data_IF_646813242001
#
_entry.id   IF_646813242001
#
_cell.length_a   1.000
_cell.length_b   1.000
_cell.length_c   1.000
_cell.angle_alpha   90.00
_cell.angle_beta   90.00
_cell.angle_gamma   90.00
#
_symmetry.space_group_name_H-M   'P 1'
#
loop_
_entity.id
_entity.type
_entity.pdbx_description
1 polymer ?
#
# COMPACT_ATOMS: atom_id res chain seq x y z
N UNK A 1 -13.73 -1.86 4.93
CA UNK A 1 -13.06 -0.82 5.39
C UNK A 1 -12.17 0.01 4.79
N UNK A 2 -11.32 -0.83 3.84
CA UNK A 2 -10.30 0.28 3.14
C UNK A 2 -10.85 0.27 1.56
N UNK A 3 -11.38 -1.09 0.89
CA UNK A 3 -11.75 -0.60 -0.24
C UNK A 3 -12.85 0.54 -0.45
N UNK A 4 -14.03 0.25 0.85
CA UNK A 4 -15.17 1.46 1.15
C UNK A 4 -14.60 2.65 1.30
N UNK A 5 -13.35 3.19 2.39
CA UNK A 5 -12.86 4.51 2.91
C UNK A 5 -12.04 4.91 1.00
N UNK A 6 -11.27 4.41 0.50
CA UNK A 6 -10.37 4.82 -0.98
C UNK A 6 -11.86 4.94 -1.82
N UNK A 7 -12.59 4.07 -2.21
CA UNK A 7 -13.70 4.53 -2.80
C UNK A 7 -15.00 5.27 -2.37
N UNK A 8 -14.69 5.98 -1.04
CA UNK A 8 -14.75 7.39 -0.32
C UNK A 8 -14.35 8.80 -0.91
N UNK A 9 -13.47 8.64 -1.01
CA UNK A 9 -12.17 9.27 -1.46
C UNK A 9 -12.14 9.63 -3.11
N UNK A 10 -11.83 8.40 -3.66
CA UNK A 10 -12.04 8.00 -5.31
C UNK A 10 -13.23 7.38 -5.61
N UNK A 11 -14.52 8.04 -5.86
CA UNK A 11 -15.30 7.32 -6.37
C UNK A 11 -15.89 6.48 -7.69
N UNK A 12 -14.49 6.68 -8.62
CA UNK A 12 -14.34 6.11 -9.73
C UNK A 12 -13.54 4.52 -9.51
N UNK A 13 -12.85 4.79 -7.96
CA UNK A 13 -11.93 3.68 -7.51
C UNK A 13 -12.73 1.65 -8.26
N UNK A 14 -12.21 1.23 -9.10
CA UNK A 14 -12.46 -0.22 -9.10
C UNK A 14 -11.42 -0.98 -8.41
N UNK A 15 -9.73 -0.96 -8.67
CA UNK A 15 -8.96 -1.57 -7.69
C UNK A 15 -7.96 -0.84 -6.69
N UNK A 16 -8.13 -1.36 -5.52
CA UNK A 16 -7.28 -0.99 -4.64
C UNK A 16 -6.55 -1.84 -4.41
N UNK A 17 -4.86 -1.39 -3.92
CA UNK A 17 -4.02 -1.75 -3.58
C UNK A 17 -3.41 -1.24 -2.05
N UNK A 18 -3.98 -1.84 -1.23
CA UNK A 18 -3.67 -1.27 0.50
C UNK A 18 -2.05 -1.74 0.48
N UNK A 19 -0.98 -1.33 0.97
CA UNK A 19 -0.05 -1.85 0.98
C UNK A 19 0.59 -1.27 2.54
N UNK A 20 -0.20 -1.81 3.02
CA UNK A 20 0.22 -1.96 5.17
C UNK A 20 1.68 -2.23 5.04
N UNK A 21 1.69 -1.91 6.74
CA UNK A 21 3.10 -2.27 7.58
C UNK A 21 3.33 -3.64 8.27
N UNK A 22 2.05 -4.26 7.63
CA UNK A 22 2.19 -6.17 7.81
C UNK A 22 1.33 -6.57 6.89
N UNK A 23 0.89 -6.24 5.99
CA UNK A 23 0.03 -6.95 5.15
C UNK A 23 -0.38 -6.30 3.54
N UNK A 24 -0.53 -6.40 2.39
CA UNK A 24 -1.17 -6.27 1.35
C UNK A 24 -2.06 -6.92 0.99
N UNK A 25 -2.85 -5.98 0.67
CA UNK A 25 -4.48 -5.99 0.19
C UNK A 25 -4.69 -5.47 -1.62
N UNK A 26 -5.21 -6.85 -2.31
CA UNK A 26 -5.17 -6.42 -3.76
C UNK A 26 -7.15 -6.19 -3.69
N UNK A 27 -7.62 -5.39 -3.96
CA UNK A 27 -9.00 -5.24 -3.55
C UNK A 27 -9.71 -4.77 -5.09
N UNK A 28 -10.77 -5.42 -5.30
CA UNK A 28 -11.82 -4.79 -6.72
C UNK A 28 -12.78 -4.44 -5.89
N UNK A 29 -13.17 -3.42 -6.36
CA UNK A 29 -14.15 -2.56 -5.63
C UNK A 29 -15.35 -2.26 -7.01
N UNK A 30 -16.96 -2.22 -6.76
CA UNK A 30 -17.70 -2.32 -7.85
C UNK A 30 -18.17 -0.62 -7.03
N UNK A 31 -19.56 -0.37 -7.79
CA UNK A 31 -20.60 0.53 -7.40
C UNK A 31 -20.52 0.83 -5.65
N UNK A 32 -20.61 1.82 -5.06
CA UNK A 32 -20.93 2.29 -3.74
C UNK A 32 -19.91 1.31 -2.40
N UNK A 33 -18.77 1.26 -3.10
CA UNK A 33 -17.30 0.59 -2.61
C UNK A 33 -17.98 -0.99 -2.39
N UNK A 34 -18.44 -1.40 -2.93
CA UNK A 34 -18.56 -3.01 -2.71
C UNK A 34 -17.49 -3.66 -2.84
N UNK A 35 -17.09 -4.89 -2.32
CA UNK A 35 -16.10 -5.45 -2.40
C UNK A 35 -16.32 -6.99 -3.53
N UNK A 36 -15.83 -7.11 -4.29
CA UNK A 36 -16.38 -8.12 -5.11
C UNK A 36 -15.00 -8.96 -5.47
N UNK A 37 -13.69 -8.48 -5.38
CA UNK A 37 -12.95 -9.53 -5.02
C UNK A 37 -11.62 -8.77 -3.93
N UNK A 38 -11.08 -10.04 -3.27
CA UNK A 38 -9.94 -9.70 -2.38
C UNK A 38 -9.04 -10.69 -2.03
N UNK A 39 -7.66 -10.23 -2.32
CA UNK A 39 -6.37 -11.08 -2.15
C UNK A 39 -5.73 -10.11 -1.03
N UNK A 40 -5.12 -10.78 -0.08
CA UNK A 40 -4.41 -10.56 0.97
C UNK A 40 -2.98 -11.52 0.84
N UNK A 41 -1.53 -10.94 1.20
CA UNK A 41 -1.02 -12.03 1.26
C UNK A 41 -0.53 -12.22 2.33
N UNK A 42 -0.08 -13.59 2.52
CA UNK A 42 0.43 -14.97 3.78
C UNK A 42 0.66 -13.99 4.89
N UNK A 43 0.52 -14.20 6.03
CA UNK A 43 1.36 -13.83 6.89
C UNK A 43 2.66 -13.83 7.37
N UNK A 44 3.41 -12.95 6.30
CA UNK A 44 4.76 -13.32 6.12
C UNK A 44 5.13 -11.68 5.87
N UNK A 45 5.94 -10.76 6.57
CA UNK A 45 6.69 -9.69 6.98
C UNK A 45 7.07 -9.16 5.57
N UNK A 46 7.77 -10.64 4.65
CA UNK A 46 8.42 -9.97 3.52
C UNK A 46 7.50 -9.63 2.29
N UNK A 47 7.90 -8.04 2.14
CA UNK A 47 7.26 -7.56 0.83
C UNK A 47 5.70 -6.98 1.40
N UNK A 48 6.15 -6.50 3.04
CA UNK A 48 5.05 -5.26 3.34
C UNK A 48 5.97 -4.13 3.96
N UNK A 49 5.48 -3.15 4.94
CA UNK A 49 6.24 -2.34 4.93
C UNK A 49 7.31 -2.12 6.56
N UNK A 50 6.52 -3.47 7.44
CA UNK A 50 7.69 -3.90 8.35
C UNK A 50 9.05 -4.59 7.59
N UNK A 51 9.15 -5.03 6.59
CA UNK A 51 9.80 -5.08 5.78
C UNK A 51 11.12 -3.84 5.67
N UNK A 52 10.47 -3.32 5.19
CA UNK A 52 11.43 -1.82 4.41
C UNK A 52 11.69 -1.15 6.29
N UNK A 53 11.03 -1.54 7.00
CA UNK A 53 11.61 -0.64 8.60
C UNK A 53 12.71 -1.89 9.19
N UNK A 54 12.79 -2.96 8.55
CA UNK A 54 13.77 -3.84 8.96
C UNK A 54 14.83 -3.62 7.86
N UNK A 55 14.98 -2.96 6.95
CA UNK A 55 15.80 -2.58 5.80
C UNK A 55 16.49 -1.06 6.03
N UNK A 56 15.49 -0.66 6.48
CA UNK A 56 15.75 0.92 7.34
C UNK A 56 16.91 0.84 8.38
N UNK A 57 16.91 -0.05 9.11
CA UNK A 57 17.66 -0.25 9.89
C UNK A 57 18.63 -0.56 10.06
N UNK A 58 19.50 -1.90 8.91
CA UNK A 58 20.30 -2.65 8.45
C UNK A 58 20.66 -1.42 7.78
N UNK A 59 20.54 -0.65 7.28
CA UNK A 59 21.11 0.47 6.11
C UNK A 59 21.16 1.91 7.10
N UNK A 60 21.05 1.84 8.30
CA UNK A 60 20.80 3.05 8.95
C UNK A 60 20.47 3.99 8.66
N UNK A 61 18.94 4.21 7.82
CA UNK A 61 18.57 4.82 7.42
C UNK A 61 17.09 4.83 8.01
N UNK A 62 16.26 6.17 8.15
CA UNK A 62 15.07 6.53 8.41
C UNK A 62 14.35 5.76 7.37
N UNK A 63 13.08 5.28 7.41
CA UNK A 63 11.94 5.03 6.61
C UNK A 63 11.75 6.00 5.06
N UNK A 64 11.84 7.20 5.50
CA UNK A 64 11.55 8.46 4.76
C UNK A 64 12.80 8.54 3.88
N UNK A 65 13.97 8.23 4.23
CA UNK A 65 15.30 8.09 3.32
C UNK A 65 14.86 6.84 1.96
N UNK A 66 14.63 5.55 2.37
CA UNK A 66 14.64 4.54 2.05
C UNK A 66 13.97 4.75 0.05
N UNK A 67 13.17 5.51 -0.03
CA UNK A 67 12.93 5.82 -1.50
C UNK A 67 14.22 6.89 -1.95
N UNK A 68 13.91 8.02 -1.37
CA UNK A 68 15.27 8.37 -2.39
C UNK A 68 16.62 7.93 -2.45
N UNK A 69 16.62 7.35 -1.49
CA UNK A 69 18.17 6.48 -1.20
C UNK A 69 18.19 5.79 -2.27
N UNK A 70 16.87 4.57 -2.95
CA UNK A 70 16.83 3.99 -4.02
C UNK A 70 16.85 4.39 -5.48
N UNK A 71 15.76 5.59 -5.25
CA UNK A 71 16.90 6.57 -6.85
C UNK A 71 17.39 7.13 -7.24
N UNK A 72 18.32 6.74 -6.92
CA UNK A 72 19.99 7.11 -6.80
C UNK A 72 20.74 6.05 -7.52
N UNK A 73 20.30 5.05 -7.65
CA UNK A 73 20.22 3.77 -8.11
C UNK A 73 21.29 3.97 -9.95
N UNK A 74 21.96 3.42 -10.31
CA UNK A 74 22.06 3.48 -11.19
C UNK A 74 22.10 1.86 -12.00
N UNK A 75 21.46 0.59 -11.20
CA UNK A 75 21.48 -0.65 -11.53
C UNK A 75 20.46 -1.09 -10.73
N UNK A 76 19.90 -2.10 -11.14
CA UNK A 76 18.95 -2.49 -9.80
C UNK A 76 19.62 -3.91 -9.61
N UNK A 77 19.85 -4.50 -8.10
CA UNK A 77 20.53 -5.41 -7.74
C UNK A 77 19.92 -6.43 -8.01
N UNK A 78 19.47 -7.61 -8.44
CA UNK A 78 18.92 -8.43 -8.01
C UNK A 78 18.91 -9.27 -6.76
N UNK A 79 17.74 -9.09 -5.86
CA UNK A 79 17.16 -9.86 -4.69
C UNK A 79 16.49 -11.07 -4.75
N UNK A 80 16.87 -12.55 -4.57
CA UNK A 80 16.86 -13.70 -4.91
C UNK A 80 15.74 -13.81 -3.46
N UNK A 81 16.01 -13.59 -2.34
CA UNK A 81 15.23 -14.05 -0.77
C UNK A 81 14.24 -13.43 -0.77
N UNK A 82 13.16 -14.25 -0.71
CA UNK A 82 11.87 -13.81 -0.53
C UNK A 82 11.53 -13.43 1.19
N UNK A 83 11.95 -14.56 2.21
CA UNK A 83 12.47 -14.09 3.40
C UNK A 83 12.64 -12.99 3.59
N UNK A 84 12.09 -12.15 4.41
CA UNK A 84 12.91 -10.98 5.38
C UNK A 84 14.23 -11.20 6.20
N UNK A 85 14.44 -12.57 6.98
CA UNK A 85 15.54 -13.33 7.36
C UNK A 85 16.96 -13.48 6.89
N UNK A 86 16.09 -13.93 5.68
CA UNK A 86 17.50 -14.28 4.45
C UNK A 86 17.80 -13.53 3.98
N UNK A 87 16.96 -11.98 3.65
CA UNK A 87 17.03 -11.15 2.94
C UNK A 87 18.48 -10.13 3.36
N UNK A 88 18.48 -10.37 5.14
CA UNK A 88 19.22 -9.63 5.87
C UNK A 88 20.58 -10.09 5.62
N UNK A 89 20.80 -11.51 5.27
CA UNK A 89 21.86 -11.92 5.02
C UNK A 89 22.47 -11.95 3.36
N UNK A 90 21.84 -11.60 2.56
CA UNK A 90 21.72 -11.69 1.43
C UNK A 90 22.01 -10.14 1.10
N UNK A 91 22.00 -9.17 1.72
CA UNK A 91 22.05 -7.61 2.12
C UNK A 91 23.44 -7.63 2.26
N UNK A 92 24.22 -8.01 3.28
CA UNK A 92 25.69 -8.04 4.27
C UNK A 92 26.34 -8.85 2.63
N UNK A 93 26.20 -9.53 2.44
CA UNK A 93 26.91 -10.50 1.26
C UNK A 93 27.11 -9.48 0.27
N UNK A 94 26.11 -8.87 -0.40
CA UNK A 94 26.40 -8.08 -1.79
C UNK A 94 26.86 -6.72 -1.33
N UNK A 95 26.41 -6.18 -0.12
CA UNK A 95 27.58 -4.81 0.74
C UNK A 95 29.18 -5.42 0.85
N UNK A 96 29.41 -6.85 1.00
CA UNK A 96 30.84 -7.43 1.09
C UNK A 96 31.11 -7.89 -0.43
N UNK A 97 30.50 -7.48 -1.22
CA UNK A 97 31.09 -8.22 -2.69
C UNK A 97 30.89 -6.37 -3.57
N UNK A 98 31.15 -5.34 -2.63
CA UNK A 98 31.24 -4.25 -3.29
C UNK A 98 29.81 -3.16 -4.34
N UNK A 99 28.45 -4.32 -3.80
CA UNK A 99 27.26 -3.58 -4.38
C UNK A 99 27.10 -2.20 -3.91
N UNK A 100 26.75 -1.01 -4.58
CA UNK A 100 26.00 -0.03 -3.85
C UNK A 100 24.89 0.06 -3.15
N UNK A 101 24.34 0.90 -1.93
CA UNK A 101 23.86 0.58 -1.50
C UNK A 101 22.44 1.07 -2.08
N UNK A 102 22.61 1.95 -2.93
CA UNK A 102 21.54 2.43 -3.61
C UNK A 102 20.78 1.31 -4.44
N UNK A 103 21.40 0.67 -5.27
CA UNK A 103 21.58 -0.26 -6.38
C UNK A 103 21.08 -1.67 -5.83
N UNK A 104 21.18 -2.09 -4.02
CA UNK A 104 20.68 -3.27 -3.29
C UNK A 104 19.13 -2.57 -3.13
N UNK A 105 18.81 -1.41 -2.49
CA UNK A 105 18.07 -0.59 -2.03
C UNK A 105 16.90 -0.84 -3.18
N UNK A 106 17.26 -0.23 -4.29
CA UNK A 106 16.53 -0.46 -5.23
C UNK A 106 15.86 -2.16 -6.00
N UNK A 107 16.70 -2.83 -6.08
CA UNK A 107 16.37 -4.22 -6.13
C UNK A 107 15.34 -4.11 -5.44
N UNK A 108 15.43 -4.21 -4.25
CA UNK A 108 14.44 -4.58 -2.58
C UNK A 108 13.14 -3.63 -3.49
N UNK A 109 12.94 -2.46 -3.94
CA UNK A 109 12.19 -1.93 -3.45
C UNK A 109 11.34 -2.81 -4.76
N UNK A 110 11.93 -2.87 -5.76
CA UNK A 110 11.32 -3.83 -6.98
C UNK A 110 10.88 -4.50 -6.68
N UNK A 111 11.22 -5.84 -6.00
CA UNK A 111 11.33 -7.37 -5.17
C UNK A 111 9.64 -6.78 -4.53
N UNK A 112 9.39 -5.99 -3.67
CA UNK A 112 8.28 -6.11 -2.70
C UNK A 112 7.26 -5.34 -3.72
N UNK A 113 7.35 -5.20 -4.83
CA UNK A 113 6.41 -4.56 -5.68
C UNK A 113 5.67 -5.55 -6.48
N UNK A 114 6.90 -6.51 -6.81
CA UNK A 114 6.76 -7.55 -7.87
C UNK A 114 5.76 -8.79 -7.17
N UNK A 115 6.08 -8.67 -5.84
CA UNK A 115 5.00 -9.72 -4.87
C UNK A 115 3.66 -8.95 -4.80
N UNK A 116 3.55 -7.47 -4.46
CA UNK A 116 2.06 -6.58 -4.71
C UNK A 116 1.30 -7.01 -5.98
N UNK A 117 1.98 -6.85 -6.87
CA UNK A 117 1.51 -7.67 -8.75
C UNK A 117 0.97 -8.85 -8.72
N UNK A 118 1.86 -9.55 -7.87
CA UNK A 118 1.07 -11.02 -8.01
C UNK A 118 0.00 -11.22 -7.12
N UNK A 119 -0.41 -10.30 -6.36
CA UNK A 119 -1.48 -10.62 -5.62
C UNK A 119 -2.90 -9.94 -7.03
N UNK A 120 -2.29 -8.28 -6.98
CA UNK A 120 -3.27 -7.85 -8.04
C UNK A 120 -3.41 -8.87 -9.26
N UNK A 121 -2.51 -9.60 -10.05
CA UNK A 121 -2.86 -10.73 -11.01
C UNK A 121 -3.36 -11.55 -10.07
N UNK A 122 -3.81 -12.20 -8.74
CA UNK A 122 -4.51 -13.02 -8.35
C UNK A 122 -5.92 -12.62 -8.06
N UNK A 123 -6.51 -11.47 -8.10
CA UNK A 123 -7.46 -10.70 -7.65
C UNK A 123 -8.26 -10.56 -8.88
N UNK A 124 -7.20 -10.44 -10.48
CA UNK A 124 -8.14 -10.32 -11.54
C UNK A 124 -7.39 -9.36 -12.60
N UNK A 125 -6.63 -8.91 -12.22
CA UNK A 125 -5.76 -7.72 -12.59
C UNK A 125 -5.81 -6.34 -12.38
N UNK A 126 -5.69 -5.05 -12.71
CA UNK A 126 -6.07 -3.86 -12.82
C UNK A 126 -7.28 -3.40 -13.64
N UNK A 127 -8.18 -3.21 -12.89
CA UNK A 127 -9.41 -2.38 -13.66
C UNK A 127 -9.58 -0.83 -13.45
N UNK A 128 -9.57 -0.09 -14.27
CA UNK A 128 -9.77 1.41 -14.22
C UNK A 128 -10.50 1.95 -13.25
N UNK A 129 -10.33 3.05 -12.14
CA UNK A 129 -9.05 3.66 -11.63
C UNK A 129 -8.83 2.38 -10.39
N UNK A 130 -7.39 2.59 -10.86
CA UNK A 130 -6.58 2.03 -9.50
C UNK A 130 -6.33 3.15 -8.62
N UNK A 131 -6.73 2.66 -7.21
CA UNK A 131 -6.08 3.73 -6.03
C UNK A 131 -5.13 2.76 -5.34
N UNK A 132 -3.97 3.58 -4.96
CA UNK A 132 -2.77 3.24 -4.13
C UNK A 132 -3.13 3.78 -2.81
N UNK A 133 -3.17 2.69 -1.77
CA UNK A 133 -3.40 2.99 -0.24
C UNK A 133 -2.21 2.60 0.35
N UNK A 134 -2.27 2.69 2.20
CA UNK A 134 -1.70 2.20 2.93
C UNK A 134 -0.14 3.10 3.35
N UNK A 135 0.61 2.83 4.25
CA UNK A 135 1.75 3.36 4.74
C UNK A 135 2.62 4.02 3.45
N UNK A 136 2.68 2.16 2.97
CA UNK A 136 3.72 2.54 2.16
C UNK A 136 3.75 3.45 1.01
N UNK A 137 2.37 3.70 0.23
CA UNK A 137 2.10 4.72 -0.74
C UNK A 137 2.95 5.53 -0.47
N UNK A 138 3.46 6.65 0.83
CA UNK A 138 4.38 7.27 1.00
C UNK A 138 5.93 7.30 0.62
N UNK A 139 6.50 5.64 0.43
CA UNK A 139 7.43 5.61 -0.20
C UNK A 139 7.87 5.47 -1.59
N UNK A 140 8.64 6.95 -2.06
CA UNK A 140 8.53 7.22 -3.56
C UNK A 140 8.98 6.01 -4.64
N UNK A 141 10.04 5.01 -4.02
CA UNK A 141 10.35 3.93 -4.94
C UNK A 141 9.26 3.18 -5.32
N UNK A 142 8.71 2.84 -4.10
CA UNK A 142 7.79 1.75 -3.92
C UNK A 142 6.84 2.54 -5.51
N UNK A 143 6.48 4.14 -5.20
CA UNK A 143 5.19 4.43 -5.80
C UNK A 143 5.79 4.40 -7.41
N UNK A 144 7.15 4.89 -7.75
CA UNK A 144 7.61 4.79 -8.86
C UNK A 144 7.45 3.14 -9.17
N UNK A 145 7.78 2.20 -8.83
CA UNK A 145 8.01 0.83 -9.03
C UNK A 145 6.59 0.22 -9.03
N UNK A 146 5.64 0.82 -8.61
CA UNK A 146 4.19 0.31 -9.15
C UNK A 146 3.59 1.08 -9.70
N UNK A 147 3.92 2.24 -10.18
CA UNK A 147 3.43 3.36 -11.41
C UNK A 147 3.72 2.40 -12.53
N UNK A 148 5.23 1.87 -12.54
CA UNK A 148 5.78 1.39 -14.33
C UNK A 148 5.16 0.12 -14.13
N UNK A 149 5.43 -0.80 -13.11
CA UNK A 149 4.44 -2.02 -13.41
C UNK A 149 3.28 -2.11 -13.70
N UNK A 150 2.50 -1.15 -12.97
CA UNK A 150 0.76 -1.21 -13.29
C UNK A 150 0.87 -1.32 -14.88
N UNK A 151 1.25 -0.16 -15.78
CA UNK A 151 1.70 0.41 -16.77
C UNK A 151 2.03 -0.84 -17.88
N UNK A 152 2.99 -0.98 -17.65
CA UNK A 152 3.86 -2.25 -18.42
C UNK A 152 2.88 -3.76 -18.33
N UNK A 153 1.73 -4.21 -17.48
CA UNK A 153 1.27 -5.39 -17.02
C UNK A 153 -0.08 -4.95 -17.81
N UNK A 154 -0.70 -3.93 -18.04
CA UNK A 154 -2.28 -3.38 -17.77
C UNK A 154 -2.65 -2.05 -18.75
N UNK A 155 -1.09 -1.65 -19.43
CA UNK A 155 -1.37 -0.38 -19.95
C UNK A 155 -1.80 1.31 -19.44
N UNK A 156 -2.21 2.36 -19.99
CA UNK A 156 -2.21 3.31 -19.02
C UNK A 156 -3.61 3.36 -18.31
N UNK A 157 -3.45 3.70 -16.77
CA UNK A 157 -4.46 3.44 -15.93
C UNK A 157 -4.56 4.91 -15.37
N UNK A 158 -5.54 5.43 -14.62
CA UNK A 158 -5.52 6.49 -13.95
C UNK A 158 -5.24 6.23 -12.70
N UNK A 159 -4.19 6.67 -12.12
CA UNK A 159 -3.58 6.14 -10.40
C UNK A 159 -3.96 7.07 -9.77
N UNK A 160 -4.69 6.76 -8.35
CA UNK A 160 -5.13 7.57 -7.75
C UNK A 160 -4.32 7.59 -6.15
N UNK A 161 -3.91 8.61 -5.52
CA UNK A 161 -2.76 8.89 -4.65
C UNK A 161 -3.23 9.70 -3.71
N UNK A 162 -3.49 9.46 -2.40
CA UNK A 162 -3.85 10.34 -1.26
C UNK A 162 -2.78 10.64 -0.41
N UNK A 163 -2.43 12.41 0.16
CA UNK A 163 -1.65 11.94 1.46
C UNK A 163 -2.18 11.60 2.73
N UNK A 164 -3.34 11.24 2.73
CA UNK A 164 -3.98 10.62 3.93
C UNK A 164 -4.30 8.76 3.06
N UNK A 165 -3.18 8.45 2.25
CA UNK A 165 -3.39 7.15 2.15
C UNK A 165 -3.52 6.33 3.26
N UNK A 166 -2.98 6.59 4.70
CA UNK A 166 -2.41 5.40 5.67
C UNK A 166 -4.15 5.23 6.31
N UNK A 167 -4.86 6.65 6.31
CA UNK A 167 -6.11 6.68 7.07
C UNK A 167 -7.72 6.19 6.43
N UNK A 168 -7.27 5.44 4.79
CA UNK A 168 -8.56 5.12 4.53
C UNK A 168 -9.37 3.85 4.70
N UNK A 169 -8.62 3.08 5.43
CA UNK A 169 -9.22 1.83 6.40
C UNK A 169 -10.63 2.50 7.66
N UNK A 170 -8.93 3.49 7.95
CA UNK A 170 -10.35 3.99 9.27
C UNK A 170 -11.29 5.21 9.08
N UNK A 171 -11.41 5.61 7.82
CA UNK A 171 -12.07 6.40 7.04
C UNK A 171 -13.15 5.14 6.81
N UNK A 172 -13.02 4.02 6.22
CA UNK A 172 -13.83 2.94 5.90
C UNK A 172 -14.79 2.43 6.93
N UNK A 173 -13.66 1.86 8.35
CA UNK A 173 -14.45 1.46 9.65
C UNK A 173 -15.70 2.66 10.12
N UNK A 174 -14.98 4.18 10.49
CA UNK A 174 -16.26 5.32 10.59
C UNK A 174 -17.66 5.07 10.17
N UNK A 175 -17.47 5.49 8.98
CA UNK A 175 -18.19 5.39 7.70
C UNK A 175 -19.37 3.26 7.52
N UNK A 176 -18.86 2.86 7.81
CA UNK A 176 -19.36 1.47 8.32
C UNK A 176 -20.34 1.73 9.48
N UNK A 177 -19.37 2.05 10.77
CA UNK A 177 -19.69 2.24 12.10
C UNK A 177 -21.21 3.08 12.11
N UNK A 178 -20.86 4.36 11.36
CA UNK A 178 -22.18 5.33 11.08
C UNK A 178 -23.29 4.69 10.23
N UNK A 179 -23.19 4.07 9.32
CA UNK A 179 -23.90 3.61 8.17
C UNK A 179 -25.12 2.25 9.61
N UNK A 180 -24.22 1.49 9.94
CA UNK A 180 -24.87 0.99 11.35
C UNK A 180 -25.93 1.33 12.56
N UNK A 181 -25.32 2.44 13.11
CA UNK A 181 -25.49 3.03 13.94
C UNK A 181 -26.99 4.14 13.47
N UNK A 182 -27.23 4.12 12.27
CA UNK A 182 -28.42 4.96 11.27
C UNK A 182 -29.45 3.70 11.12
N UNK A 183 -28.77 2.55 10.91
CA UNK A 183 -29.85 1.63 10.37
C UNK A 183 -30.72 1.18 11.58
N UNK A 184 -30.43 1.41 13.33
CA UNK A 184 -30.80 0.70 14.36
C UNK A 184 -31.29 1.72 15.12
N UNK A 185 -31.56 3.19 14.78
CA UNK A 185 -31.87 4.32 15.48
C UNK A 185 -33.67 4.24 14.85
N UNK A 186 -34.50 3.97 15.74
CA UNK A 186 -36.20 4.35 15.56
C UNK A 186 -35.89 5.73 14.43
N UNK A 187 -36.39 5.59 13.65
CA UNK A 187 -37.28 6.82 13.01
C UNK A 187 -38.00 7.55 13.35
N UNK A 188 -37.35 9.11 14.24
CA UNK A 188 -37.52 9.66 14.74
C UNK A 188 -36.79 10.32 15.85
N UNK A 189 -35.63 9.97 16.16
CA UNK A 189 -34.95 10.17 17.12
C UNK A 189 -33.32 11.26 16.45
N UNK A 190 -34.16 12.87 16.53
CA UNK A 190 -33.09 13.98 15.47
C UNK A 190 -32.05 13.65 16.54
N UNK A 191 -30.76 13.67 16.61
CA UNK A 191 -29.74 13.58 17.83
C UNK A 191 -29.64 15.54 17.67
N UNK A 192 -30.06 16.27 18.23
CA UNK A 192 -29.59 17.23 18.20
C UNK A 192 -28.75 18.13 18.93
N UNK A 193 -28.03 18.57 18.02
CA UNK A 193 -26.62 19.11 17.79
C UNK A 193 -26.49 20.04 19.24
N UNK A 194 -26.25 19.57 20.50
CA UNK A 194 -25.35 20.32 21.21
C UNK A 194 -24.44 21.27 21.23
N UNK A 195 -24.89 22.64 20.54
CA UNK A 195 -23.89 23.81 19.95
C UNK A 195 -23.82 24.07 21.63
N UNK A 196 -22.18 23.99 21.98
CA UNK A 196 -22.10 24.47 22.90
C UNK A 196 -21.27 25.80 22.55
N UNK A 197 -22.10 27.11 22.58
CA UNK A 197 -21.23 28.49 22.99
C UNK A 197 -20.08 28.20 23.88
N UNK A 198 -18.97 28.43 23.54
CA UNK A 198 -18.01 28.80 24.26
C UNK A 198 -18.07 30.32 24.50
N UNK A 199 -18.44 31.28 25.30
CA UNK A 199 -18.00 32.76 26.18
C UNK A 199 -16.83 32.32 26.10
#
# INVERSE_FOLDING_TARGET
CHAFGAHAVFPNTRTVLDFGVQDNKAIHVYKYGLVTSFHMNDRCAAGCGRYLGYIADEFGLSLNELGPEANKAKKETTICSTCTVFAGAEIKELLHNGEQKPDILAGLHKSIVQRAMSLIARSGGVKNEFTFTGGVARNEAVLKYVKQMVIDSYGEVTMNIHTDSIFMGALGGAMFARRNISADLPQGTLVRETGGSVN
#
